data_IF_270799979666
#
_entry.id   IF_270799979666
#
_cell.length_a   1.000
_cell.length_b   1.000
_cell.length_c   1.000
_cell.angle_alpha   90.00
_cell.angle_beta   90.00
_cell.angle_gamma   90.00
#
_symmetry.space_group_name_H-M   'P 1'
#
loop_
_entity.id
_entity.type
_entity.pdbx_description
1 polymer ?
#
# COMPACT_ATOMS: atom_id res chain seq x y z
N UNK A 1 -9.08 -17.65 -5.62
CA UNK A 1 -7.52 -18.18 -5.95
C UNK A 1 -8.45 -19.55 -6.44
N UNK A 2 -7.65 -19.74 -7.56
CA UNK A 2 -7.70 -21.30 -8.24
C UNK A 2 -7.52 -22.33 -8.04
N UNK A 3 -8.07 -23.70 -7.58
CA UNK A 3 -8.14 -24.49 -7.21
C UNK A 3 -6.69 -25.41 -7.39
N UNK A 4 -6.06 -24.91 -8.42
CA UNK A 4 -4.94 -26.05 -8.91
C UNK A 4 -3.87 -25.20 -8.15
N UNK A 5 -4.20 -24.03 -8.03
CA UNK A 5 -2.74 -22.83 -6.97
C UNK A 5 -2.64 -23.79 -5.92
N UNK A 6 -4.08 -23.82 -5.07
CA UNK A 6 -3.86 -24.20 -3.52
C UNK A 6 -3.43 -25.44 -3.59
N UNK A 7 -3.57 -26.48 -4.44
CA UNK A 7 -3.18 -28.05 -4.30
C UNK A 7 -1.99 -27.77 -4.45
N UNK A 8 -1.12 -27.19 -5.45
CA UNK A 8 0.45 -26.93 -5.77
C UNK A 8 0.97 -26.54 -4.43
N UNK A 9 0.31 -25.07 -3.92
CA UNK A 9 1.13 -24.39 -3.06
C UNK A 9 0.88 -25.69 -1.30
N UNK A 10 -0.01 -26.43 -1.33
CA UNK A 10 -0.35 -27.60 -0.42
C UNK A 10 0.97 -28.47 -0.05
N UNK A 11 1.58 -29.14 -1.60
CA UNK A 11 2.53 -30.03 -1.66
C UNK A 11 3.46 -29.16 -1.44
N UNK A 12 4.04 -28.07 -1.87
CA UNK A 12 5.44 -27.24 -1.20
C UNK A 12 5.34 -26.65 -0.40
N UNK A 13 4.79 -26.13 0.62
CA UNK A 13 4.80 -25.25 1.75
C UNK A 13 3.69 -26.62 3.08
N UNK A 14 3.15 -27.40 2.37
CA UNK A 14 2.29 -28.08 3.50
C UNK A 14 1.63 -27.34 4.20
N UNK A 15 1.13 -27.15 5.68
CA UNK A 15 0.23 -25.96 6.53
C UNK A 15 0.20 -25.13 6.60
N UNK A 16 1.73 -24.43 5.38
CA UNK A 16 2.11 -22.89 5.88
C UNK A 16 0.97 -22.25 4.85
N UNK A 17 0.52 -23.08 3.38
CA UNK A 17 -0.15 -22.90 2.37
C UNK A 17 -1.49 -22.67 2.97
N UNK A 18 -2.03 -22.96 4.14
CA UNK A 18 -3.49 -22.89 4.21
C UNK A 18 -3.30 -21.77 5.59
N UNK A 19 -1.72 -21.24 6.22
CA UNK A 19 -2.57 -20.26 7.38
C UNK A 19 -3.12 -19.08 7.04
N UNK A 20 -3.94 -18.22 7.19
CA UNK A 20 -4.03 -17.04 7.65
C UNK A 20 -3.66 -15.98 8.33
N UNK A 21 -3.82 -14.60 8.18
CA UNK A 21 -3.57 -13.80 9.49
C UNK A 21 -4.37 -14.00 10.70
N UNK A 22 -5.84 -14.82 10.47
CA UNK A 22 -7.28 -14.44 11.67
C UNK A 22 -6.19 -15.73 12.21
N UNK A 23 -5.35 -16.70 11.93
CA UNK A 23 -4.78 -18.15 12.64
C UNK A 23 -3.26 -17.32 13.34
N UNK A 24 -2.74 -16.28 12.80
CA UNK A 24 -1.70 -16.14 13.45
C UNK A 24 -1.93 -15.09 14.46
N UNK A 25 -3.01 -14.21 13.79
CA UNK A 25 -3.93 -13.53 15.29
C UNK A 25 -4.39 -14.36 16.34
N UNK A 26 -4.84 -15.70 16.09
CA UNK A 26 -5.90 -16.27 17.05
C UNK A 26 -4.63 -16.89 17.99
N UNK A 27 -3.27 -17.24 17.30
CA UNK A 27 -2.44 -18.01 17.87
C UNK A 27 -1.31 -16.94 18.82
N UNK A 28 -1.07 -15.82 18.73
CA UNK A 28 -0.10 -14.64 18.99
C UNK A 28 -0.67 -14.11 20.26
N UNK A 29 0.03 -13.57 21.23
CA UNK A 29 -0.60 -12.36 22.16
C UNK A 29 0.05 -11.33 21.57
N UNK A 30 0.84 -11.00 20.77
CA UNK A 30 1.27 -9.94 19.87
C UNK A 30 0.36 -8.75 20.33
N UNK A 31 0.55 -7.30 20.08
CA UNK A 31 -0.03 -6.74 19.80
C UNK A 31 -0.53 -6.60 18.36
N UNK A 32 -1.62 -6.18 17.47
CA UNK A 32 -1.89 -5.74 16.43
C UNK A 32 -2.37 -4.50 16.02
N UNK A 33 -1.77 -3.87 15.10
CA UNK A 33 -2.41 -2.57 14.50
C UNK A 33 -2.87 -3.18 12.95
N UNK A 34 -3.72 -2.80 12.97
CA UNK A 34 -4.75 -2.91 11.41
C UNK A 34 -4.71 -1.88 10.89
N UNK A 35 -3.81 -1.25 9.48
CA UNK A 35 -3.96 0.10 8.90
C UNK A 35 -4.65 -0.31 7.50
N UNK A 36 -5.68 1.02 6.79
CA UNK A 36 -6.31 -0.13 5.54
C UNK A 36 -6.55 1.56 5.35
N UNK A 37 -7.08 1.99 4.09
CA UNK A 37 -7.70 2.42 2.73
C UNK A 37 -9.03 2.09 2.74
N UNK A 38 -10.33 2.72 2.97
CA UNK A 38 -11.63 1.95 2.30
C UNK A 38 -11.48 2.10 0.91
N UNK A 39 -10.89 3.17 -0.33
CA UNK A 39 -10.74 2.96 -1.46
C UNK A 39 -9.96 1.99 -1.70
N UNK A 40 -9.30 1.26 -0.96
CA UNK A 40 -8.15 0.54 -1.81
C UNK A 40 -8.73 -0.66 -2.32
N UNK A 41 -8.36 0.30 -4.16
CA UNK A 41 -8.94 -0.93 -5.17
C UNK A 41 -8.34 -2.49 -5.29
N UNK A 42 -7.06 -2.64 -4.83
CA UNK A 42 -6.22 -3.57 -4.69
C UNK A 42 -6.95 -5.28 -3.77
N UNK A 43 -6.94 -4.48 -2.50
CA UNK A 43 -7.26 -5.37 -1.72
C UNK A 43 -8.62 -4.61 -0.87
N UNK A 44 -10.09 -5.32 -1.34
CA UNK A 44 -11.08 -4.22 -0.57
C UNK A 44 -11.26 -4.90 0.84
N UNK A 45 -11.65 -3.57 1.57
CA UNK A 45 -11.64 -3.17 2.83
C UNK A 45 -12.52 -4.69 3.21
N UNK A 46 -13.43 -5.36 2.51
CA UNK A 46 -14.03 -6.30 3.37
C UNK A 46 -13.28 -7.91 3.25
N UNK A 47 -12.34 -7.65 2.65
CA UNK A 47 -11.00 -8.69 2.63
C UNK A 47 -9.95 -8.28 3.75
N UNK A 48 -9.79 -6.83 4.12
CA UNK A 48 -8.48 -6.50 4.84
C UNK A 48 -9.34 -5.75 6.04
N UNK A 49 -9.94 -4.90 6.04
CA UNK A 49 -9.82 -4.07 7.57
C UNK A 49 -11.02 -4.66 8.08
N UNK A 50 -12.35 -4.77 7.15
CA UNK A 50 -13.68 -5.28 7.77
C UNK A 50 -13.80 -6.56 8.39
N UNK A 51 -13.32 -7.49 7.71
CA UNK A 51 -13.07 -9.00 8.59
C UNK A 51 -12.11 -8.97 10.00
N UNK A 52 -11.26 -7.97 9.45
CA UNK A 52 -10.20 -7.77 11.43
C UNK A 52 -11.30 -7.11 12.13
N UNK A 53 -11.82 -5.98 11.90
CA UNK A 53 -12.42 -5.10 12.51
C UNK A 53 -13.60 -6.14 13.33
N UNK A 54 -14.71 -6.40 12.55
CA UNK A 54 -15.92 -7.46 12.83
C UNK A 54 -15.42 -8.40 14.02
N UNK A 55 -14.22 -9.25 14.37
CA UNK A 55 -13.52 -10.39 14.96
C UNK A 55 -13.37 -9.51 16.08
N UNK A 56 -12.90 -8.37 15.92
CA UNK A 56 -11.02 -7.66 17.24
C UNK A 56 -11.38 -6.39 17.45
N UNK A 57 -12.54 -5.76 17.00
CA UNK A 57 -12.96 -4.77 17.89
C UNK A 57 -12.79 -4.30 18.89
N UNK A 58 -13.51 -5.70 19.70
CA UNK A 58 -13.52 -4.92 21.15
C UNK A 58 -12.37 -5.83 21.95
N UNK A 59 -11.51 -6.42 21.41
CA UNK A 59 -9.97 -7.06 22.19
C UNK A 59 -9.12 -5.77 22.48
N UNK A 60 -8.40 -5.60 23.38
CA UNK A 60 -7.98 -4.20 23.63
C UNK A 60 -6.34 -4.40 22.48
N UNK A 61 -5.95 -5.54 22.25
CA UNK A 61 -4.88 -5.96 21.97
C UNK A 61 -4.75 -5.64 20.17
N UNK A 62 -5.72 -5.04 19.81
CA UNK A 62 -5.85 -4.42 18.68
C UNK A 62 -6.22 -2.74 18.46
N UNK A 63 -5.53 -2.62 18.02
CA UNK A 63 -5.68 -1.04 17.15
C UNK A 63 -5.71 -1.12 16.02
N UNK A 64 -6.87 -0.20 15.46
CA UNK A 64 -7.65 0.22 13.82
C UNK A 64 -7.53 1.44 13.53
N UNK A 65 -6.61 1.91 12.10
CA UNK A 65 -7.03 2.52 11.77
C UNK A 65 -7.28 2.75 9.95
N UNK A 66 -8.38 3.42 10.11
CA UNK A 66 -9.34 3.15 8.48
C UNK A 66 -8.90 4.98 8.09
N UNK A 67 -8.56 4.89 6.61
CA UNK A 67 -8.47 6.09 5.69
C UNK A 67 -9.84 5.40 4.96
N UNK A 68 -10.10 6.88 4.30
CA UNK A 68 -11.44 6.69 3.06
C UNK A 68 -10.60 7.12 2.27
N UNK A 69 -9.66 8.03 1.55
CA UNK A 69 -8.97 8.45 0.53
C UNK A 69 -7.47 7.94 0.22
N UNK A 70 -6.60 6.94 1.06
CA UNK A 70 -5.45 7.17 0.57
C UNK A 70 -4.85 5.83 -0.31
N UNK A 71 -5.42 4.94 -0.47
CA UNK A 71 -5.80 3.88 -1.72
C UNK A 71 -5.08 3.03 -1.10
N UNK A 72 -4.30 2.15 -2.22
CA UNK A 72 -3.12 0.78 -1.48
C UNK A 72 -1.90 1.64 -1.45
N UNK A 73 -1.07 2.47 -2.11
CA UNK A 73 0.31 2.90 -2.08
C UNK A 73 0.85 3.44 -1.09
N UNK A 74 -0.17 4.43 -1.67
CA UNK A 74 -0.14 6.18 -0.66
C UNK A 74 -0.24 6.03 0.88
N UNK A 75 -0.97 4.99 1.41
CA UNK A 75 -1.04 5.00 3.24
C UNK A 75 0.29 5.70 4.17
N UNK A 76 0.90 5.56 3.93
CA UNK A 76 2.41 5.65 4.46
C UNK A 76 2.99 7.47 3.67
N UNK A 77 2.33 8.18 3.27
CA UNK A 77 3.01 9.49 2.82
C UNK A 77 1.73 10.42 3.12
N UNK A 78 2.18 11.84 3.05
CA UNK A 78 1.69 12.95 3.17
C UNK A 78 -0.10 12.86 2.84
N UNK A 79 -0.60 13.65 3.77
CA UNK A 79 -2.08 13.13 3.35
C UNK A 79 -2.83 13.87 2.73
N UNK A 80 -1.77 15.38 2.06
CA UNK A 80 -2.42 16.36 1.15
C UNK A 80 -1.56 15.28 -0.30
N UNK A 81 -0.32 14.72 -0.20
CA UNK A 81 -0.37 14.33 -1.46
C UNK A 81 0.60 15.12 -2.54
N UNK A 82 0.74 16.42 -1.51
CA UNK A 82 0.89 17.67 -2.53
C UNK A 82 1.74 17.62 -4.02
N UNK A 83 3.13 16.95 -3.40
CA UNK A 83 4.34 16.52 -4.55
C UNK A 83 4.10 15.53 -5.26
N UNK A 84 3.62 14.53 -5.21
CA UNK A 84 2.90 13.45 -6.10
C UNK A 84 1.94 14.56 -7.32
N UNK A 85 0.69 14.88 -6.75
CA UNK A 85 -0.35 15.62 -7.46
C UNK A 85 0.99 16.56 -8.63
N UNK A 86 1.69 17.40 -7.90
CA UNK A 86 2.44 18.39 -8.55
C UNK A 86 3.04 16.90 -9.83
N UNK A 87 3.90 16.79 -9.67
CA UNK A 87 4.54 15.69 -10.39
C UNK A 87 3.82 15.18 -11.60
N UNK A 88 2.91 14.49 -11.17
CA UNK A 88 2.44 13.74 -11.80
C UNK A 88 1.64 14.90 -12.97
N UNK A 89 0.74 16.20 -12.20
CA UNK A 89 0.27 17.49 -13.44
C UNK A 89 1.31 17.99 -14.57
N UNK A 90 2.43 17.63 -14.00
CA UNK A 90 3.69 18.00 -14.69
C UNK A 90 4.02 16.88 -15.77
N UNK A 91 3.82 15.90 -15.30
CA UNK A 91 3.92 14.19 -16.50
C UNK A 91 3.12 14.56 -17.27
N UNK A 92 1.61 14.62 -16.62
CA UNK A 92 0.63 14.64 -18.12
C UNK A 92 0.94 16.01 -18.68
N UNK A 93 0.85 17.07 -18.51
CA UNK A 93 1.90 17.82 -19.47
C UNK A 93 2.70 17.66 -20.20
N UNK A 94 3.82 17.10 -19.82
CA UNK A 94 4.52 16.64 -21.02
C UNK A 94 3.83 15.73 -21.48
N UNK A 95 3.50 14.49 -21.65
CA UNK A 95 2.73 13.63 -22.08
C UNK A 95 2.01 14.30 -23.54
N UNK A 96 1.44 15.64 -23.48
CA UNK A 96 0.50 16.57 -24.30
C UNK A 96 1.78 16.75 -25.41
N UNK A 97 2.94 17.06 -24.72
CA UNK A 97 3.67 17.47 -25.99
C UNK A 97 4.57 16.50 -26.86
N UNK A 98 4.41 15.53 -26.21
CA UNK A 98 4.76 14.24 -27.17
C UNK A 98 4.63 14.49 -28.68
N UNK A 99 5.48 14.34 -29.59
CA UNK A 99 5.36 14.13 -31.34
C UNK A 99 4.24 13.22 -31.83
N UNK A 100 4.01 11.90 -30.70
CA UNK A 100 3.71 10.64 -30.93
C UNK A 100 2.42 10.29 -30.12
N UNK A 101 1.64 8.93 -30.62
CA UNK A 101 0.90 8.87 -29.39
C UNK A 101 1.70 7.96 -28.58
N UNK A 102 1.75 8.20 -27.21
CA UNK A 102 2.38 7.41 -26.69
C UNK A 102 1.66 6.11 -25.95
N UNK A 103 0.21 5.68 -25.94
CA UNK A 103 -0.74 5.09 -25.45
C UNK A 103 -0.70 3.81 -26.83
N UNK A 104 -0.06 4.04 -28.31
CA UNK A 104 0.65 2.97 -28.97
C UNK A 104 0.74 2.29 -29.00
N UNK A 105 0.91 0.84 -28.40
CA UNK A 105 1.75 -1.15 -28.67
C UNK A 105 2.76 -0.68 -29.23
N UNK A 106 2.75 0.27 -30.58
CA UNK A 106 4.31 0.21 -31.24
C UNK A 106 5.51 1.09 -30.92
N UNK A 107 4.79 2.05 -29.77
CA UNK A 107 5.96 3.11 -29.34
C UNK A 107 6.06 3.09 -27.61
N UNK A 108 5.37 1.64 -26.76
CA UNK A 108 6.09 1.39 -26.00
C UNK A 108 7.28 1.57 -25.49
N UNK A 109 8.63 0.80 -25.89
CA UNK A 109 9.74 0.98 -26.18
C UNK A 109 9.99 2.44 -25.88
N UNK A 110 9.95 3.29 -26.86
CA UNK A 110 10.01 4.67 -27.04
C UNK A 110 9.63 5.64 -25.72
N UNK A 111 8.32 5.18 -25.12
CA UNK A 111 7.64 6.06 -23.95
C UNK A 111 7.92 5.49 -22.84
N UNK A 112 8.43 4.40 -22.86
CA UNK A 112 9.33 3.83 -21.44
C UNK A 112 10.62 4.69 -21.25
N UNK A 113 11.48 4.79 -22.30
CA UNK A 113 12.82 5.53 -22.30
C UNK A 113 12.40 6.65 -21.73
N UNK A 114 11.51 7.46 -22.73
CA UNK A 114 11.27 8.99 -22.38
C UNK A 114 10.97 9.07 -21.27
N UNK A 115 9.72 8.34 -20.61
CA UNK A 115 9.34 8.78 -19.10
C UNK A 115 10.67 8.53 -18.42
N UNK A 116 11.43 7.60 -18.26
CA UNK A 116 12.23 7.57 -17.63
C UNK A 116 13.21 8.48 -17.18
N UNK A 117 13.48 9.12 -18.77
CA UNK A 117 14.28 10.17 -18.64
C UNK A 117 13.10 11.54 -17.95
N UNK A 118 12.21 11.70 -17.80
CA UNK A 118 11.59 12.82 -17.86
C UNK A 118 11.47 12.92 -15.79
N UNK A 119 11.39 11.06 -15.97
CA UNK A 119 11.27 10.99 -14.27
C UNK A 119 13.00 11.50 -13.64
N UNK A 120 13.33 10.83 -14.07
CA UNK A 120 15.37 11.38 -13.60
C UNK A 120 15.62 12.77 -13.94
N UNK A 121 14.94 13.78 -14.43
CA UNK A 121 15.23 15.36 -14.98
C UNK A 121 14.62 15.98 -14.18
N UNK A 122 13.23 15.55 -14.02
CA UNK A 122 12.29 16.04 -13.51
C UNK A 122 11.73 15.60 -11.58
N UNK A 123 11.93 14.63 -11.07
CA UNK A 123 11.81 14.25 -10.25
C UNK A 123 12.99 15.03 -8.77
N UNK A 124 12.53 15.80 -8.20
CA UNK A 124 12.68 16.05 -6.59
C UNK A 124 12.89 14.78 -6.22
N UNK A 125 14.32 14.46 -5.77
CA UNK A 125 14.11 13.17 -5.00
C UNK A 125 14.22 13.79 -3.59
N UNK A 126 14.68 15.02 -3.17
CA UNK A 126 14.30 14.83 -2.15
C UNK A 126 12.76 15.30 -1.42
N UNK A 127 11.76 15.63 -2.05
CA UNK A 127 10.46 16.12 -1.84
C UNK A 127 9.79 14.57 -1.61
N UNK A 128 10.22 14.25 -3.06
CA UNK A 128 9.54 12.52 -3.11
C UNK A 128 9.87 11.92 -1.81
N UNK A 129 11.59 11.53 -1.44
CA UNK A 129 10.95 10.80 0.14
C UNK A 129 10.75 11.98 1.38
N UNK A 130 10.92 13.10 1.46
CA UNK A 130 9.97 13.96 2.40
C UNK A 130 9.02 13.64 2.46
N UNK A 131 7.99 12.99 1.91
CA UNK A 131 6.55 12.85 1.62
C UNK A 131 6.16 11.94 3.04
N UNK A 132 7.04 11.66 3.60
CA UNK A 132 6.58 10.68 4.65
C UNK A 132 5.56 11.21 6.01
N UNK A 133 4.23 10.95 6.15
CA UNK A 133 3.34 10.31 6.69
C UNK A 133 4.00 10.95 8.33
N UNK A 134 4.50 11.55 8.79
CA UNK A 134 5.39 11.57 10.55
C UNK A 134 4.49 11.52 11.43
N UNK A 135 3.29 12.12 11.35
CA UNK A 135 2.55 11.50 12.44
C UNK A 135 1.70 10.03 12.58
N UNK A 136 1.58 9.61 11.44
CA UNK A 136 1.04 8.15 11.35
C UNK A 136 1.66 7.23 11.44
N UNK A 137 3.65 7.57 11.53
CA UNK A 137 4.39 7.17 11.70
C UNK A 137 4.76 6.91 13.17
N UNK A 138 4.89 8.08 13.89
CA UNK A 138 4.26 8.60 15.12
C UNK A 138 3.35 7.77 15.87
N UNK A 139 2.31 7.42 15.35
CA UNK A 139 1.44 6.63 16.04
C UNK A 139 2.22 5.26 16.04
N UNK A 140 2.74 4.42 14.81
CA UNK A 140 3.05 3.31 15.24
C UNK A 140 4.07 2.95 15.81
N UNK A 141 4.98 4.12 16.04
CA UNK A 141 6.45 3.94 16.98
C UNK A 141 5.87 3.93 18.36
N UNK A 142 4.57 4.70 18.74
CA UNK A 142 3.83 4.69 20.04
C UNK A 142 3.50 3.44 20.45
N UNK A 143 2.46 2.69 19.62
CA UNK A 143 1.87 1.65 19.40
C UNK A 143 3.08 0.30 19.84
N UNK A 144 4.20 0.78 19.12
CA UNK A 144 5.61 -0.30 19.18
C UNK A 144 6.00 -0.28 20.63
N UNK A 145 6.19 0.97 21.31
CA UNK A 145 6.90 1.37 22.63
C UNK A 145 5.85 1.23 23.61
N UNK A 146 4.45 0.90 23.36
CA UNK A 146 3.56 0.31 24.43
C UNK A 146 3.34 -1.19 24.65
N UNK A 147 3.52 -1.87 23.52
CA UNK A 147 3.51 -2.72 23.52
C UNK A 147 5.09 -4.02 23.57
N UNK A 148 6.07 -3.37 23.35
CA UNK A 148 7.29 -3.82 23.55
C UNK A 148 7.87 -3.93 25.01
N UNK A 149 7.97 -2.95 25.70
CA UNK A 149 8.14 -2.64 26.98
C UNK A 149 7.66 -3.19 28.05
N UNK A 150 6.83 -4.42 27.85
CA UNK A 150 6.02 -5.47 28.90
C UNK A 150 6.68 -6.72 29.24
#
# INVERSE_FOLDING_TARGET
>A
MMPFIKFYELIKYGKYARNTAMDGFKTSKAAVMIVHSADDNIVPASYGYDLYYNKYNNNPRFTFIRFENKGHNEIFTDINDTYLNEFNTGFNKWTETLNYDYKAAANKAQFAADKAKYINDNLDRTRWCGRLDKELFKRFLNFYDEHVRR
#
